data_IF_133237646423
#
_entry.id   IF_133237646423
#
_cell.length_a   1.000
_cell.length_b   1.000
_cell.length_c   1.000
_cell.angle_alpha   90.00
_cell.angle_beta   90.00
_cell.angle_gamma   90.00
#
_symmetry.space_group_name_H-M   'P 1'
#
loop_
_entity.id
_entity.type
_entity.pdbx_description
1 polymer ?
#
# COMPACT_ATOMS: atom_id res chain seq x y z
N UNK A 1 32.27 50.63 65.03
CA UNK A 1 31.65 50.38 63.79
C UNK A 1 32.92 50.13 62.62
N UNK A 2 32.80 48.78 62.35
CA UNK A 2 32.85 48.31 60.49
C UNK A 2 32.68 46.71 60.50
N UNK A 3 32.16 45.91 60.51
CA UNK A 3 31.47 44.84 60.28
C UNK A 3 32.10 44.35 58.81
N UNK A 4 33.27 43.28 58.65
CA UNK A 4 34.15 42.69 57.27
C UNK A 4 33.43 41.69 57.19
N UNK A 5 32.87 41.58 56.35
CA UNK A 5 31.70 40.36 55.37
C UNK A 5 32.78 39.38 54.86
N UNK A 6 33.00 37.95 54.81
CA UNK A 6 33.41 37.26 53.88
C UNK A 6 32.69 36.93 52.59
N UNK A 7 33.16 37.45 51.33
CA UNK A 7 32.66 37.03 50.00
C UNK A 7 32.92 35.43 50.03
N UNK A 8 32.05 35.00 50.25
CA UNK A 8 31.67 33.59 49.65
C UNK A 8 31.46 33.74 47.42
N UNK A 9 32.59 33.12 47.09
CA UNK A 9 32.61 32.51 45.42
C UNK A 9 31.64 31.98 45.38
N UNK A 10 30.58 31.81 44.95
CA UNK A 10 29.54 30.12 44.72
C UNK A 10 30.26 30.55 43.02
N UNK A 11 31.04 29.47 42.80
CA UNK A 11 30.91 28.71 41.55
C UNK A 11 29.84 28.29 41.38
N UNK A 12 28.72 28.85 40.32
CA UNK A 12 27.79 28.01 39.45
C UNK A 12 28.33 27.00 38.44
N UNK A 13 28.02 26.07 38.45
CA UNK A 13 28.80 24.75 37.21
C UNK A 13 27.73 24.79 36.77
N UNK A 14 27.38 25.52 35.59
CA UNK A 14 26.55 25.25 34.34
C UNK A 14 26.99 24.25 33.40
N UNK A 15 26.40 23.25 34.12
CA UNK A 15 26.48 21.90 32.99
C UNK A 15 25.19 22.06 32.16
N UNK A 16 25.71 22.92 31.01
CA UNK A 16 25.04 22.40 29.69
C UNK A 16 24.76 21.03 29.45
N UNK A 17 24.30 20.32 29.38
CA UNK A 17 23.35 18.90 29.13
C UNK A 17 22.84 19.43 27.39
N UNK A 18 23.92 19.13 26.38
CA UNK A 18 23.78 19.28 24.94
C UNK A 18 23.02 18.25 24.62
N UNK A 19 21.42 17.89 24.97
CA UNK A 19 20.59 16.84 24.49
C UNK A 19 20.81 17.03 22.72
N UNK A 20 22.04 15.88 22.32
CA UNK A 20 22.27 16.20 21.29
C UNK A 20 20.94 14.43 21.02
N UNK A 21 19.59 15.34 20.29
CA UNK A 21 18.64 14.41 19.74
C UNK A 21 19.07 13.74 18.40
N UNK A 22 19.60 12.63 18.72
CA UNK A 22 20.12 11.82 17.63
C UNK A 22 18.85 11.07 16.65
N UNK A 23 18.63 11.79 15.90
CA UNK A 23 17.23 11.32 15.06
C UNK A 23 17.84 9.86 14.27
N UNK A 24 17.19 9.36 14.91
CA UNK A 24 17.67 7.91 14.20
C UNK A 24 17.42 7.76 12.63
N UNK A 25 18.70 6.98 11.86
CA UNK A 25 19.03 7.09 10.31
C UNK A 25 19.22 5.92 10.09
N UNK A 26 18.68 6.04 8.58
CA UNK A 26 18.78 4.39 8.06
C UNK A 26 20.66 4.04 7.80
N UNK A 27 21.16 2.57 8.47
CA UNK A 27 22.26 2.60 8.01
C UNK A 27 22.80 2.74 6.61
N UNK A 28 23.34 3.33 5.80
CA UNK A 28 24.13 3.16 4.93
C UNK A 28 23.93 1.79 4.00
N UNK A 29 24.57 0.40 4.63
CA UNK A 29 24.05 -0.48 4.01
C UNK A 29 22.73 -0.96 3.85
N UNK A 30 21.44 -0.26 4.40
CA UNK A 30 20.39 -0.69 3.77
C UNK A 30 19.83 0.26 3.21
N UNK A 31 20.31 1.46 2.67
CA UNK A 31 19.85 2.38 1.38
C UNK A 31 19.92 1.87 0.45
N UNK A 32 19.16 2.35 -0.86
CA UNK A 32 19.23 1.65 -2.12
C UNK A 32 18.92 2.84 -3.01
N UNK A 33 19.28 2.91 -4.23
CA UNK A 33 18.99 3.47 -5.45
C UNK A 33 18.68 2.81 -6.74
N UNK A 34 17.49 2.70 -6.83
CA UNK A 34 17.06 2.29 -8.32
C UNK A 34 17.01 2.91 -9.39
N UNK A 35 17.38 3.15 -10.88
CA UNK A 35 16.83 3.81 -12.00
C UNK A 35 16.06 2.90 -12.95
N UNK A 36 15.05 3.45 -13.40
CA UNK A 36 14.32 3.04 -14.32
C UNK A 36 14.81 3.13 -15.88
N UNK A 37 15.54 2.18 -15.79
CA UNK A 37 16.31 1.81 -16.98
C UNK A 37 16.10 -0.01 -17.69
N UNK A 38 16.99 0.01 -18.47
CA UNK A 38 17.39 -1.54 -19.00
C UNK A 38 16.21 -2.20 -19.48
N UNK A 39 16.44 -3.61 -19.65
CA UNK A 39 15.57 -4.69 -20.41
C UNK A 39 14.19 -4.58 -19.77
N UNK A 40 13.10 -4.77 -20.81
CA UNK A 40 11.73 -4.92 -19.93
C UNK A 40 11.65 -6.44 -19.80
N UNK A 41 10.87 -6.85 -18.99
CA UNK A 41 10.55 -7.76 -18.54
C UNK A 41 9.87 -8.63 -19.52
N UNK A 42 10.00 -10.07 -19.99
CA UNK A 42 9.47 -10.87 -21.02
C UNK A 42 8.10 -11.17 -21.10
N UNK A 43 7.47 -11.31 -19.86
CA UNK A 43 6.03 -12.15 -19.72
C UNK A 43 4.95 -10.89 -20.32
N UNK A 44 4.03 -11.28 -20.39
CA UNK A 44 2.59 -10.49 -20.65
C UNK A 44 1.90 -10.04 -19.20
N UNK A 45 1.93 -9.07 -18.74
CA UNK A 45 1.53 -8.29 -18.12
C UNK A 45 0.02 -7.91 -17.79
N UNK A 46 -0.53 -7.39 -16.40
CA UNK A 46 -2.05 -6.88 -16.80
C UNK A 46 -1.67 -5.43 -17.48
N UNK A 47 -2.79 -5.39 -18.29
CA UNK A 47 -3.12 -4.15 -19.15
C UNK A 47 -1.85 -3.99 -20.33
N UNK A 48 -1.35 -5.06 -21.04
CA UNK A 48 -0.57 -5.51 -22.00
C UNK A 48 0.42 -3.89 -21.69
N UNK A 49 0.90 -4.05 -20.30
CA UNK A 49 1.67 -2.55 -20.28
C UNK A 49 3.58 -3.56 -20.32
N UNK A 50 4.35 -3.07 -20.50
CA UNK A 50 5.77 -2.87 -20.61
C UNK A 50 6.33 -2.43 -19.32
N UNK A 51 7.11 -3.88 -18.25
CA UNK A 51 7.84 -3.40 -17.18
C UNK A 51 8.97 -3.86 -17.01
N UNK A 52 9.66 -3.33 -15.70
CA UNK A 52 10.92 -3.43 -15.16
C UNK A 52 10.73 -3.96 -14.09
N UNK A 53 11.55 -5.08 -13.25
CA UNK A 53 11.36 -5.50 -12.50
C UNK A 53 12.88 -5.32 -11.71
N UNK A 54 12.32 -4.94 -9.80
CA UNK A 54 13.24 -4.18 -8.99
C UNK A 54 13.81 -5.28 -7.98
N UNK A 55 14.78 -5.26 -8.02
CA UNK A 55 15.65 -6.31 -7.22
C UNK A 55 14.59 -5.94 -5.54
N UNK A 56 13.25 -5.86 -5.58
CA UNK A 56 12.84 -5.85 -4.12
C UNK A 56 11.67 -6.33 -4.18
N UNK A 57 11.68 -7.88 -3.44
CA UNK A 57 11.03 -8.75 -3.84
C UNK A 57 10.60 -9.83 -2.50
N UNK A 58 8.89 -9.76 -1.92
CA UNK A 58 8.63 -11.01 -1.23
C UNK A 58 7.71 -12.08 -1.62
N UNK A 59 8.05 -13.14 -2.33
CA UNK A 59 7.10 -13.95 -2.74
C UNK A 59 5.47 -13.93 -2.40
N UNK A 60 4.09 -13.92 -3.41
CA UNK A 60 4.50 -13.27 -4.61
C UNK A 60 4.56 -12.25 -4.81
N UNK A 61 5.10 -11.10 -4.05
CA UNK A 61 5.09 -9.88 -4.67
C UNK A 61 6.25 -9.53 -4.90
N UNK A 62 6.41 -8.11 -6.02
CA UNK A 62 7.65 -7.64 -6.75
C UNK A 62 7.38 -6.09 -6.79
N UNK A 63 8.55 -5.26 -6.49
CA UNK A 63 8.23 -3.64 -7.05
C UNK A 63 8.50 -3.69 -8.42
N UNK A 64 8.28 -2.96 -9.53
CA UNK A 64 8.34 -2.63 -10.67
C UNK A 64 8.19 -1.72 -11.20
N UNK A 65 8.87 -0.96 -12.61
CA UNK A 65 8.10 0.15 -13.08
C UNK A 65 7.69 -0.55 -14.23
N UNK A 66 5.89 0.21 -14.02
CA UNK A 66 5.34 -0.18 -15.29
C UNK A 66 4.83 1.10 -16.28
N UNK A 67 4.34 0.52 -17.59
CA UNK A 67 3.81 1.56 -18.26
C UNK A 67 2.81 1.12 -19.13
N UNK A 68 1.63 1.62 -19.03
CA UNK A 68 0.47 1.62 -20.20
C UNK A 68 0.67 2.51 -21.30
N UNK A 69 1.28 3.30 -21.53
CA UNK A 69 1.68 4.33 -21.99
C UNK A 69 3.32 4.90 -22.71
N UNK A 70 3.63 4.76 -23.73
CA UNK A 70 5.39 5.16 -23.85
C UNK A 70 5.86 6.48 -23.36
N UNK A 71 6.84 6.02 -22.25
CA UNK A 71 8.03 7.16 -21.70
C UNK A 71 6.75 7.58 -20.38
N UNK A 72 5.66 6.90 -19.84
CA UNK A 72 5.40 7.40 -18.70
C UNK A 72 4.93 6.00 -17.76
N UNK A 73 5.81 6.23 -17.20
CA UNK A 73 6.27 5.17 -15.84
C UNK A 73 5.69 5.43 -14.46
N UNK A 74 5.23 3.88 -14.28
CA UNK A 74 4.53 3.91 -12.81
C UNK A 74 5.41 3.24 -11.82
N UNK A 75 5.72 3.21 -10.74
CA UNK A 75 6.16 2.47 -9.54
C UNK A 75 5.18 1.80 -8.68
N UNK A 76 4.88 0.51 -9.20
CA UNK A 76 4.06 -0.60 -8.90
C UNK A 76 4.48 -1.86 -7.69
N UNK A 77 3.57 -2.36 -7.67
CA UNK A 77 3.79 -3.81 -6.78
C UNK A 77 3.14 -4.58 -7.77
N UNK A 78 3.67 -5.80 -8.01
CA UNK A 78 3.07 -6.63 -8.95
C UNK A 78 2.73 -7.86 -8.13
N UNK A 79 1.88 -8.94 -8.35
CA UNK A 79 1.42 -9.92 -7.79
C UNK A 79 1.56 -10.75 -8.32
N UNK A 80 2.14 -11.89 -8.29
CA UNK A 80 2.30 -13.30 -9.17
C UNK A 80 3.51 -14.46 -9.40
N UNK A 81 3.44 -15.50 -9.52
CA UNK A 81 4.77 -16.25 -9.44
C UNK A 81 4.97 -16.07 -11.10
N UNK A 82 6.67 -16.05 -10.82
CA UNK A 82 7.12 -15.95 -12.36
C UNK A 82 6.80 -17.55 -12.59
N UNK A 83 6.77 -18.85 -12.23
CA UNK A 83 7.04 -19.79 -12.70
C UNK A 83 5.79 -20.22 -13.09
N UNK A 84 4.69 -19.52 -12.82
CA UNK A 84 3.10 -20.14 -13.37
C UNK A 84 2.70 -20.04 -15.30
N UNK A 85 3.53 -18.91 -15.54
CA UNK A 85 3.30 -18.16 -17.13
C UNK A 85 2.46 -17.25 -16.51
N UNK A 86 1.46 -17.31 -15.46
CA UNK A 86 0.15 -16.48 -15.08
C UNK A 86 0.21 -14.82 -15.23
N UNK A 87 -0.76 -14.10 -15.57
CA UNK A 87 -1.00 -13.07 -15.73
C UNK A 87 -0.72 -12.25 -14.28
N UNK A 88 0.37 -11.26 -14.54
CA UNK A 88 0.94 -10.66 -13.19
C UNK A 88 -0.10 -9.38 -13.20
N UNK A 89 -0.28 -9.22 -11.95
CA UNK A 89 -1.54 -8.15 -11.18
C UNK A 89 -0.66 -7.16 -11.15
N UNK A 90 -1.15 -5.93 -11.26
CA UNK A 90 -0.33 -4.96 -10.45
C UNK A 90 -1.71 -4.98 -9.20
N UNK A 91 -0.87 -4.64 -7.76
CA UNK A 91 -2.13 -4.52 -6.83
C UNK A 91 -1.91 -3.50 -6.13
N UNK A 92 -0.79 -2.64 -6.27
CA UNK A 92 -0.65 -0.98 -5.67
C UNK A 92 0.41 -0.20 -6.40
N UNK A 93 0.31 1.06 -6.33
CA UNK A 93 0.74 1.90 -7.35
C UNK A 93 1.53 3.30 -6.52
N UNK A 94 2.29 3.83 -6.34
CA UNK A 94 2.78 4.92 -5.97
C UNK A 94 2.49 6.23 -6.61
N UNK A 95 2.30 6.24 -8.02
CA UNK A 95 2.39 7.44 -8.28
C UNK A 95 1.20 7.34 -9.72
N UNK A 96 0.33 7.02 -9.68
CA UNK A 96 -0.86 6.82 -10.42
C UNK A 96 -1.16 8.31 -10.82
N UNK A 97 -1.00 8.55 -12.03
CA UNK A 97 -1.57 9.82 -12.29
C UNK A 97 -0.20 10.71 -12.33
N UNK A 98 0.63 10.53 -11.77
CA UNK A 98 1.88 11.49 -11.73
C UNK A 98 2.95 10.62 -12.80
N UNK A 99 2.97 9.98 -13.56
CA UNK A 99 4.21 9.39 -14.65
C UNK A 99 5.81 9.73 -14.35
N UNK A 100 6.32 9.19 -14.03
CA UNK A 100 8.02 9.31 -14.28
C UNK A 100 7.83 9.33 -15.34
N UNK A 101 9.28 10.05 -16.24
CA UNK A 101 9.72 9.39 -17.67
C UNK A 101 11.31 8.01 -17.25
N UNK A 102 11.56 7.95 -18.58
CA UNK A 102 12.72 7.38 -18.31
C UNK A 102 14.27 7.85 -17.61
N UNK A 103 14.47 7.00 -17.32
CA UNK A 103 15.92 7.55 -16.11
C UNK A 103 15.24 7.84 -14.89
N UNK A 104 14.45 7.83 -14.34
CA UNK A 104 13.86 8.19 -13.06
C UNK A 104 14.43 7.48 -12.20
N UNK A 105 14.54 7.47 -10.73
CA UNK A 105 15.15 7.19 -9.97
C UNK A 105 14.07 6.79 -8.67
N UNK A 106 14.10 5.44 -8.16
CA UNK A 106 13.57 5.42 -6.97
C UNK A 106 14.62 5.12 -5.90
N UNK A 107 14.72 6.17 -4.58
CA UNK A 107 16.01 6.26 -3.63
C UNK A 107 14.97 6.26 -2.42
N UNK A 108 16.28 5.31 -1.33
CA UNK A 108 15.39 4.96 -0.41
C UNK A 108 16.61 5.55 0.56
N UNK A 109 17.11 6.58 0.88
CA UNK A 109 18.06 7.52 1.28
C UNK A 109 18.26 6.99 3.09
N UNK A 110 19.37 7.89 3.76
CA UNK A 110 19.82 7.60 5.09
C UNK A 110 18.84 8.66 6.23
N UNK A 111 18.18 9.31 5.51
CA UNK A 111 17.58 10.54 6.03
C UNK A 111 16.00 9.64 6.34
N UNK A 112 15.80 8.33 5.73
CA UNK A 112 14.91 7.36 5.75
C UNK A 112 13.51 8.05 4.80
N UNK A 113 13.64 8.31 3.78
CA UNK A 113 12.42 8.74 3.27
C UNK A 113 12.50 7.95 1.38
N UNK A 114 10.95 7.20 1.10
CA UNK A 114 11.36 6.88 0.05
C UNK A 114 10.90 7.81 -1.02
N UNK A 115 11.48 7.76 -2.11
CA UNK A 115 11.31 8.92 -3.70
C UNK A 115 11.50 8.30 -4.31
N UNK A 116 10.59 8.54 -5.59
CA UNK A 116 10.33 8.74 -6.40
C UNK A 116 10.38 10.01 -7.40
N UNK A 117 11.82 10.41 -8.24
CA UNK A 117 12.41 11.34 -8.60
C UNK A 117 12.49 11.33 -10.07
N UNK A 118 11.99 11.85 -11.00
CA UNK A 118 12.28 12.19 -12.26
C UNK A 118 14.07 12.39 -12.70
N UNK A 119 14.35 12.30 -13.95
CA UNK A 119 16.00 12.60 -13.96
C UNK A 119 16.75 13.84 -14.14
N UNK A 120 15.44 15.04 -13.79
CA UNK A 120 15.82 16.49 -13.80
C UNK A 120 15.27 16.77 -12.14
N UNK A 121 15.49 15.48 -10.96
CA UNK A 121 15.48 15.50 -9.54
C UNK A 121 13.86 16.10 -9.22
N UNK A 122 12.95 15.89 -10.02
CA UNK A 122 11.48 16.72 -9.52
C UNK A 122 11.18 15.53 -9.35
N UNK A 123 10.50 15.49 -8.17
CA UNK A 123 10.25 14.46 -6.81
C UNK A 123 8.20 14.20 -7.63
N UNK A 124 7.97 12.98 -8.06
CA UNK A 124 6.95 12.45 -8.58
C UNK A 124 6.18 11.83 -7.35
N UNK A 125 7.06 11.46 -6.69
CA UNK A 125 6.04 10.28 -5.41
C UNK A 125 7.25 10.30 -4.22
N UNK A 126 6.66 10.78 -2.81
CA UNK A 126 7.61 10.14 -1.92
C UNK A 126 6.96 9.99 -0.52
N UNK A 127 7.38 8.90 0.77
CA UNK A 127 6.78 8.51 1.52
C UNK A 127 6.46 9.66 2.48
N UNK A 128 7.36 11.12 2.49
CA UNK A 128 7.17 12.16 2.85
C UNK A 128 7.72 11.77 4.55
N UNK A 129 8.75 10.90 5.05
CA UNK A 129 9.72 9.95 6.53
C UNK A 129 10.58 10.38 6.71
N UNK A 130 11.06 11.68 5.80
CA UNK A 130 12.82 12.29 6.17
C UNK A 130 12.63 12.61 7.43
N UNK A 131 13.56 12.49 8.21
CA UNK A 131 14.22 12.30 9.56
C UNK A 131 12.87 11.97 10.43
N UNK A 132 11.88 11.60 9.95
CA UNK A 132 10.93 10.56 11.14
C UNK A 132 11.22 9.34 11.89
N UNK A 133 11.90 9.30 12.41
CA UNK A 133 13.33 7.66 12.92
C UNK A 133 12.65 6.51 12.54
N UNK A 134 12.77 6.42 10.88
CA UNK A 134 12.76 5.31 10.11
C UNK A 134 14.39 4.84 10.24
N UNK A 135 14.37 3.44 10.26
CA UNK A 135 15.26 2.81 10.25
C UNK A 135 15.95 1.68 9.28
N UNK A 136 14.53 0.92 8.58
CA UNK A 136 14.88 0.33 7.72
C UNK A 136 13.46 0.36 6.49
N UNK A 137 13.30 -0.69 5.51
CA UNK A 137 12.68 -0.50 4.32
C UNK A 137 12.20 -1.90 4.47
N UNK A 138 10.99 -2.64 4.71
CA UNK A 138 10.92 -4.29 4.09
C UNK A 138 9.60 -4.48 3.00
N UNK A 139 9.55 -5.04 2.25
CA UNK A 139 8.23 -5.59 1.18
C UNK A 139 7.87 -6.64 2.28
N UNK A 140 6.32 -7.41 2.95
CA UNK A 140 5.75 -7.92 3.33
C UNK A 140 5.34 -9.03 2.77
N UNK A 141 4.92 -10.12 3.53
CA UNK A 141 4.89 -11.65 2.79
C UNK A 141 3.60 -11.40 2.07
N UNK A 142 2.88 -10.44 2.98
CA UNK A 142 1.02 -10.38 2.42
C UNK A 142 1.27 -8.85 1.02
N UNK A 143 2.35 -8.43 1.06
CA UNK A 143 2.55 -7.23 -0.08
C UNK A 143 2.16 -6.13 0.82
N UNK A 144 2.38 -5.91 2.10
CA UNK A 144 2.69 -4.08 2.57
C UNK A 144 4.13 -4.03 2.40
N UNK A 145 4.44 -2.99 2.05
CA UNK A 145 5.72 -2.10 1.67
C UNK A 145 5.79 -1.43 3.51
N UNK A 146 6.91 -1.38 3.72
CA UNK A 146 6.53 -0.70 5.34
C UNK A 146 8.26 -0.26 5.54
N UNK A 147 7.59 1.09 6.30
CA UNK A 147 8.85 1.58 6.75
C UNK A 147 9.03 1.64 8.12
N UNK A 148 10.15 1.75 8.55
CA UNK A 148 10.03 0.54 10.55
C UNK A 148 11.32 1.58 11.42
N UNK A 149 10.86 1.99 12.17
CA UNK A 149 11.73 2.68 13.35
C UNK A 149 12.70 1.20 13.97
N UNK A 150 13.34 1.55 14.94
CA UNK A 150 14.25 0.71 15.32
C UNK A 150 13.57 -0.31 16.56
N UNK A 151 12.20 -0.26 16.87
CA UNK A 151 11.47 -0.77 17.78
C UNK A 151 10.47 -1.61 16.72
N UNK A 152 10.77 -1.33 15.62
CA UNK A 152 10.23 -2.19 14.22
C UNK A 152 8.35 -1.99 14.37
N UNK A 153 8.13 -1.00 14.81
CA UNK A 153 7.04 0.26 14.49
C UNK A 153 6.84 0.86 13.31
N UNK A 154 6.03 0.78 12.33
CA UNK A 154 5.18 1.59 11.06
C UNK A 154 5.26 2.28 10.78
N UNK A 155 6.25 3.68 10.52
CA UNK A 155 6.30 4.94 10.26
C UNK A 155 5.68 5.37 9.20
N UNK A 156 6.06 4.12 7.96
CA UNK A 156 4.91 4.44 7.23
C UNK A 156 4.35 2.76 6.16
N UNK A 157 3.20 2.78 5.86
CA UNK A 157 3.47 1.77 5.03
C UNK A 157 1.84 2.01 4.30
N UNK A 158 2.40 0.88 2.83
CA UNK A 158 1.60 0.83 1.15
C UNK A 158 0.06 0.67 1.79
N UNK A 159 0.03 -0.21 3.03
CA UNK A 159 -1.61 -0.31 3.43
C UNK A 159 -2.36 0.23 3.67
N UNK A 160 -1.53 1.98 4.02
CA UNK A 160 -2.29 3.63 4.25
C UNK A 160 -2.22 4.27 2.83
N UNK A 161 -2.40 3.60 1.93
CA UNK A 161 -2.35 3.97 0.40
C UNK A 161 -2.47 3.24 -0.83
N UNK A 162 -4.02 2.45 -0.67
CA UNK A 162 -4.77 1.52 -1.46
C UNK A 162 -5.10 2.77 -2.67
N UNK A 163 -5.00 2.06 -3.46
CA UNK A 163 -5.45 2.77 -5.26
C UNK A 163 -6.76 2.24 -5.77
N UNK A 164 -6.95 1.00 -6.63
CA UNK A 164 -8.06 0.37 -6.79
C UNK A 164 -8.35 -1.09 -6.10
N UNK A 165 -7.50 -1.41 -5.02
CA UNK A 165 -7.19 -2.87 -4.80
C UNK A 165 -7.12 -2.78 -3.35
N UNK A 166 -7.80 -4.13 -2.94
CA UNK A 166 -7.89 -4.31 -1.04
C UNK A 166 -6.93 -5.81 -1.33
N UNK A 167 -5.46 -5.87 -0.79
CA UNK A 167 -5.01 -7.43 -0.51
C UNK A 167 -5.42 -8.04 0.66
N UNK A 168 -5.14 -9.08 1.04
CA UNK A 168 -5.44 -9.72 2.00
C UNK A 168 -4.68 -9.22 3.32
N UNK A 169 -5.57 -9.15 4.35
CA UNK A 169 -4.80 -8.24 5.59
C UNK A 169 -4.95 -7.11 5.38
N UNK A 170 -5.31 -6.47 4.36
CA UNK A 170 -5.60 -4.70 4.47
C UNK A 170 -6.97 -4.50 4.96
N UNK A 171 -6.81 -3.26 5.57
CA UNK A 171 -8.45 -2.69 6.26
C UNK A 171 -8.60 -1.33 5.20
N UNK A 172 -9.94 -1.14 5.23
CA UNK A 172 -10.26 0.55 4.88
C UNK A 172 -10.77 0.78 6.43
N UNK A 173 -11.14 1.90 6.43
CA UNK A 173 -11.41 2.52 8.05
C UNK A 173 -11.72 3.79 8.08
N UNK A 174 -12.41 4.32 8.90
CA UNK A 174 -13.04 6.01 9.15
C UNK A 174 -11.70 6.80 9.89
N UNK A 175 -10.97 5.71 10.79
CA UNK A 175 -9.39 6.63 11.10
C UNK A 175 -8.28 6.48 10.30
N UNK A 176 -8.44 6.31 8.82
CA UNK A 176 -7.27 5.44 8.39
C UNK A 176 -7.99 5.99 6.45
N UNK A 177 -7.27 5.42 5.49
CA UNK A 177 -7.80 4.92 4.38
C UNK A 177 -9.09 4.43 4.48
N UNK A 178 -9.59 4.90 3.40
CA UNK A 178 -11.52 5.03 4.00
C UNK A 178 -11.88 4.67 2.59
N UNK A 179 -11.28 4.66 1.15
CA UNK A 179 -11.68 4.31 0.09
C UNK A 179 -11.11 3.29 -0.64
N UNK A 180 -11.12 2.95 -1.82
CA UNK A 180 -10.46 2.75 -3.54
C UNK A 180 -11.17 3.21 -4.20
N UNK A 181 -10.55 3.88 -5.14
CA UNK A 181 -10.32 4.62 -6.47
C UNK A 181 -10.24 3.73 -7.48
N UNK A 182 -11.07 3.33 -8.43
CA UNK A 182 -11.11 2.34 -9.66
C UNK A 182 -9.69 3.03 -10.39
N UNK A 183 -9.47 2.65 -11.17
CA UNK A 183 -8.38 3.26 -12.65
C UNK A 183 -9.56 3.36 -13.54
N UNK A 184 -9.16 4.49 -14.50
CA UNK A 184 -9.95 5.15 -15.66
C UNK A 184 -10.38 4.31 -17.02
N UNK A 185 -8.70 3.62 -17.67
CA UNK A 185 -9.47 2.71 -18.26
C UNK A 185 -7.89 1.84 -18.28
N UNK A 186 -8.17 1.05 -19.44
CA UNK A 186 -6.62 0.17 -19.55
C UNK A 186 -5.50 0.95 -20.38
N UNK A 187 -5.92 2.06 -21.15
CA UNK A 187 -4.89 2.83 -21.56
C UNK A 187 -4.14 3.88 -20.42
N UNK A 188 -5.26 4.21 -19.75
CA UNK A 188 -5.31 5.66 -18.63
C UNK A 188 -5.02 5.03 -17.21
N UNK A 189 -3.55 5.56 -16.66
CA UNK A 189 -3.36 5.30 -15.58
C UNK A 189 -3.47 6.42 -15.21
N UNK A 190 -4.66 6.58 -14.67
CA UNK A 190 -5.18 7.82 -13.59
C UNK A 190 -6.36 7.11 -12.94
N UNK A 191 -6.77 7.89 -11.75
CA UNK A 191 -8.13 8.04 -11.35
C UNK A 191 -9.46 7.38 -11.62
N UNK A 192 -10.29 6.76 -12.09
CA UNK A 192 -11.24 6.34 -12.89
C UNK A 192 -12.22 7.10 -11.90
N UNK A 193 -14.22 7.15 -12.11
CA UNK A 193 -14.97 7.64 -11.68
C UNK A 193 -15.29 6.92 -10.14
N UNK A 194 -15.31 5.31 -10.63
CA UNK A 194 -15.86 4.55 -9.43
C UNK A 194 -14.73 4.96 -7.65
N UNK A 195 -15.31 4.88 -6.55
CA UNK A 195 -15.26 4.88 -5.93
C UNK A 195 -16.21 3.69 -4.28
N UNK A 196 -15.06 3.00 -3.98
CA UNK A 196 -15.22 1.75 -2.99
C UNK A 196 -14.94 2.38 -1.51
N UNK A 197 -16.57 3.00 -1.01
CA UNK A 197 -15.91 4.21 0.17
C UNK A 197 -16.33 3.16 1.74
N UNK A 198 -16.03 3.41 2.88
CA UNK A 198 -16.39 3.33 4.26
C UNK A 198 -17.00 4.14 4.78
N UNK A 199 -17.93 4.58 5.60
CA UNK A 199 -18.65 5.46 6.27
C UNK A 199 -19.30 4.82 6.94
N UNK A 200 -19.67 6.14 8.15
CA UNK A 200 -19.71 5.75 9.47
C UNK A 200 -21.32 4.55 9.50
N UNK A 201 -22.01 4.62 8.38
CA UNK A 201 -23.19 4.23 8.69
C UNK A 201 -23.97 3.08 7.10
N UNK A 202 -22.46 3.25 6.52
CA UNK A 202 -22.15 2.65 5.17
C UNK A 202 -21.44 2.19 4.36
N UNK A 203 -21.26 1.31 3.50
CA UNK A 203 -20.51 0.56 2.61
C UNK A 203 -21.01 0.80 1.15
N UNK A 204 -20.21 1.48 0.46
CA UNK A 204 -20.91 1.79 -0.81
C UNK A 204 -19.56 2.30 -1.77
N UNK A 205 -20.29 2.06 -2.79
CA UNK A 205 -19.97 1.90 -3.89
C UNK A 205 -20.31 3.70 -4.91
N UNK A 206 -19.46 4.09 -5.10
CA UNK A 206 -19.76 5.56 -5.93
C UNK A 206 -19.39 5.87 -7.55
N UNK A 207 -20.17 5.82 -8.03
CA UNK A 207 -19.94 6.82 -9.65
C UNK A 207 -19.65 7.99 -9.34
N UNK A 208 -18.27 8.89 -9.19
CA UNK A 208 -18.29 10.31 -8.89
C UNK A 208 -19.03 11.37 -7.71
N UNK A 209 -19.66 11.28 -7.76
CA UNK A 209 -20.14 12.04 -6.62
C UNK A 209 -21.80 11.30 -6.33
N UNK A 210 -22.43 10.06 -7.02
CA UNK A 210 -23.97 9.35 -7.22
C UNK A 210 -23.48 8.62 -6.34
N UNK A 211 -23.97 8.12 -5.40
CA UNK A 211 -24.21 6.71 -5.15
C UNK A 211 -24.43 5.73 -5.89
N UNK A 212 -24.20 4.66 -6.24
CA UNK A 212 -24.34 3.80 -7.39
C UNK A 212 -24.61 2.92 -6.91
N UNK A 213 -23.84 2.21 -6.00
CA UNK A 213 -24.26 1.02 -4.89
C UNK A 213 -24.30 1.09 -3.37
N UNK A 214 -25.15 0.23 -2.34
CA UNK A 214 -24.90 0.13 -1.37
C UNK A 214 -24.84 -1.42 -0.81
N UNK A 215 -23.70 -1.25 -0.30
CA UNK A 215 -22.96 -2.57 -0.01
C UNK A 215 -23.68 -2.80 1.78
N UNK A 216 -25.05 -3.37 1.50
CA UNK A 216 -25.90 -3.62 2.63
C UNK A 216 -25.49 -4.99 3.31
N UNK A 217 -24.13 -5.67 3.18
CA UNK A 217 -23.15 -6.83 3.82
C UNK A 217 -23.36 -6.93 5.19
N UNK A 218 -23.34 -5.75 6.09
CA UNK A 218 -23.27 -5.75 7.64
C UNK A 218 -24.37 -5.40 7.82
N UNK A 219 -25.18 -6.08 9.37
CA UNK A 219 -25.84 -5.80 10.22
C UNK A 219 -25.16 -4.58 11.03
N UNK A 220 -25.55 -3.19 10.86
CA UNK A 220 -24.82 -1.96 11.43
C UNK A 220 -25.79 -1.81 12.57
N UNK A 221 -26.77 -2.18 12.73
CA UNK A 221 -28.26 -1.89 13.79
C UNK A 221 -27.70 0.02 13.43
N UNK A 222 -27.62 0.14 14.97
CA UNK A 222 -27.67 1.31 15.68
C UNK A 222 -26.01 1.94 16.07
N UNK A 223 -25.14 0.83 15.64
CA UNK A 223 -23.93 1.03 15.83
C UNK A 223 -23.04 1.96 14.40
N UNK A 224 -21.91 2.21 14.72
CA UNK A 224 -20.88 2.82 13.29
C UNK A 224 -19.96 2.00 13.15
N UNK A 225 -20.02 2.03 11.81
CA UNK A 225 -18.72 0.90 10.82
C UNK A 225 -17.30 1.67 11.06
N UNK A 226 -17.07 0.89 11.29
CA UNK A 226 -15.28 1.80 12.08
C UNK A 226 -14.27 1.21 10.90
N UNK A 227 -14.21 0.20 10.60
CA UNK A 227 -13.07 -0.83 9.40
C UNK A 227 -13.92 -2.29 8.73
N UNK A 228 -13.30 -2.27 7.55
CA UNK A 228 -13.25 -3.25 6.97
C UNK A 228 -12.16 -3.89 6.45
N UNK A 229 -12.10 -5.27 6.70
CA UNK A 229 -10.74 -5.89 6.59
C UNK A 229 -11.11 -7.29 5.34
N UNK A 230 -10.10 -6.79 4.02
CA UNK A 230 -10.24 -8.50 3.65
C UNK A 230 -9.67 -9.38 4.17
N UNK A 231 -10.08 -10.66 4.47
CA UNK A 231 -9.22 -11.77 4.96
C UNK A 231 -9.98 -13.27 4.11
N UNK A 232 -8.91 -13.50 4.31
CA UNK A 232 -9.13 -15.27 3.15
C UNK A 232 -8.56 -16.62 4.00
N UNK A 233 -8.99 -17.23 4.06
CA UNK A 233 -8.10 -18.53 4.53
C UNK A 233 -9.68 -19.87 4.70
N UNK A 234 -8.94 -20.88 4.68
CA UNK A 234 -9.51 -22.57 4.67
C UNK A 234 -10.84 -22.30 3.35
N UNK A 235 -10.77 -21.61 2.47
CA UNK A 235 -11.42 -21.55 0.85
C UNK A 235 -13.07 -20.66 0.76
N UNK A 236 -12.38 -19.67 2.26
CA UNK A 236 -13.63 -18.70 2.36
C UNK A 236 -12.37 -17.47 2.12
N UNK A 237 -13.52 -16.80 1.35
CA UNK A 237 -12.88 -15.23 1.76
C UNK A 237 -14.38 -14.48 2.09
N UNK A 238 -13.76 -13.34 3.15
CA UNK A 238 -14.42 -12.60 3.70
C UNK A 238 -14.45 -11.45 4.29
N UNK A 239 -14.85 -10.69 4.23
CA UNK A 239 -14.58 -9.24 5.27
C UNK A 239 -15.29 -9.04 6.66
N UNK A 240 -13.88 -9.15 7.30
CA UNK A 240 -13.81 -8.99 8.65
C UNK A 240 -14.37 -7.47 8.82
N UNK A 241 -15.57 -7.40 9.64
CA UNK A 241 -15.64 -5.50 9.87
C UNK A 241 -15.77 -5.46 11.51
N UNK A 242 -15.70 -3.79 11.95
CA UNK A 242 -15.71 -3.93 13.44
C UNK A 242 -16.66 -2.39 13.29
N UNK A 243 -17.84 -2.83 14.40
CA UNK A 243 -18.60 -1.72 14.95
C UNK A 243 -18.23 -0.86 16.38
N UNK A 244 -18.38 0.21 16.68
CA UNK A 244 -18.24 1.08 17.27
C UNK A 244 -18.70 0.58 18.63
N UNK A 245 -17.58 0.38 19.85
CA UNK A 245 -18.21 -0.32 21.21
C UNK A 245 -18.41 -1.57 21.10
N UNK A 246 -18.45 -2.21 19.79
CA UNK A 246 -18.58 -3.72 19.53
C UNK A 246 -17.23 -4.64 20.10
N UNK A 247 -17.21 -5.75 20.98
CA UNK A 247 -15.83 -6.25 21.25
C UNK A 247 -16.03 -7.17 20.56
N UNK A 248 -17.05 -7.72 20.02
CA UNK A 248 -17.69 -8.76 19.29
C UNK A 248 -16.72 -8.54 17.52
N UNK A 249 -16.24 -9.82 17.06
CA UNK A 249 -15.73 -9.80 15.46
C UNK A 249 -16.83 -10.27 14.92
N UNK A 250 -17.30 -9.46 13.73
CA UNK A 250 -17.96 -9.72 12.88
C UNK A 250 -17.63 -10.01 11.36
N UNK A 251 -17.90 -10.76 10.55
CA UNK A 251 -17.70 -11.44 9.15
C UNK A 251 -18.29 -11.47 8.18
N UNK A 252 -18.41 -10.69 6.87
CA UNK A 252 -19.70 -11.40 5.67
C UNK A 252 -18.35 -11.78 4.95
N UNK A 253 -19.13 -13.06 4.62
CA UNK A 253 -18.54 -14.39 3.56
C UNK A 253 -19.23 -14.13 2.26
N UNK A 254 -18.00 -13.62 1.52
CA UNK A 254 -18.70 -12.65 0.22
C UNK A 254 -18.70 -14.13 -0.82
N UNK A 255 -17.47 -15.17 -0.64
CA UNK A 255 -17.60 -16.24 -1.46
C UNK A 255 -17.30 -17.36 -0.51
N UNK A 256 -17.43 -18.67 -1.48
CA UNK A 256 -16.72 -19.94 -0.85
C UNK A 256 -15.87 -20.46 -2.27
N UNK A 257 -14.55 -20.91 -2.16
CA UNK A 257 -13.80 -21.23 -3.62
C UNK A 257 -13.80 -22.90 -3.16
N UNK A 258 -13.32 -23.12 -4.01
CA UNK A 258 -13.03 -24.96 -4.14
C UNK A 258 -11.78 -25.03 -3.90
N UNK A 259 -10.57 -24.24 -3.54
CA UNK A 259 -9.12 -24.01 -2.99
C UNK A 259 -8.79 -23.06 -2.72
N UNK A 260 -7.33 -22.90 -2.21
CA UNK A 260 -7.13 -21.99 -0.92
C UNK A 260 -6.63 -20.42 -1.52
N UNK A 261 -7.54 -19.90 -0.80
CA UNK A 261 -7.80 -18.37 -1.03
C UNK A 261 -6.87 -17.71 -0.09
N UNK A 262 -5.62 -18.09 -0.10
CA UNK A 262 -4.45 -16.92 0.76
C UNK A 262 -4.13 -16.10 -0.38
N UNK A 263 -3.99 -16.49 -1.34
CA UNK A 263 -3.53 -15.42 -2.75
C UNK A 263 -4.96 -14.94 -3.11
N UNK A 264 -5.29 -14.22 -2.91
CA UNK A 264 -6.58 -13.41 -3.99
C UNK A 264 -6.39 -11.98 -3.02
N UNK A 265 -6.87 -10.84 -4.06
CA UNK A 265 -7.30 -9.60 -3.52
C UNK A 265 -8.56 -9.23 -4.16
N UNK A 266 -8.96 -8.30 -3.69
CA UNK A 266 -10.21 -7.65 -4.26
C UNK A 266 -9.99 -6.36 -4.26
N UNK A 267 -11.05 -5.77 -6.06
CA UNK A 267 -10.64 -4.88 -6.92
C UNK A 267 -11.84 -4.09 -7.09
N UNK A 268 -11.79 -2.78 -7.31
CA UNK A 268 -12.88 -1.89 -7.66
C UNK A 268 -12.35 -1.75 -9.14
N UNK A 269 -13.00 -2.58 -10.06
CA UNK A 269 -12.80 -2.53 -11.51
C UNK A 269 -12.91 -0.74 -12.49
N UNK A 270 -12.32 -1.30 -13.24
CA UNK A 270 -12.83 0.08 -14.43
C UNK A 270 -14.04 0.41 -14.68
N UNK A 271 -15.56 -1.05 -14.39
CA UNK A 271 -16.31 -0.39 -14.92
C UNK A 271 -17.39 -0.46 -13.91
N UNK A 272 -16.56 -0.53 -12.57
CA UNK A 272 -17.31 0.01 -11.09
C UNK A 272 -17.74 -1.26 -10.48
N UNK A 273 -17.36 -2.53 -10.91
CA UNK A 273 -17.82 -4.08 -10.30
C UNK A 273 -16.96 -4.00 -9.67
N UNK A 274 -16.93 -4.40 -8.60
CA UNK A 274 -16.36 -5.42 -7.40
C UNK A 274 -16.03 -6.50 -6.98
N UNK A 275 -14.89 -6.97 -7.45
CA UNK A 275 -14.44 -8.55 -8.42
C UNK A 275 -13.52 -8.69 -7.12
N UNK A 276 -13.60 -9.96 -6.55
CA UNK A 276 -12.18 -11.08 -6.23
C UNK A 276 -11.46 -11.97 -7.28
N UNK A 277 -10.39 -11.58 -6.83
CA UNK A 277 -9.45 -12.58 -7.90
C UNK A 277 -8.55 -13.61 -6.83
N UNK A 278 -8.59 -15.16 -7.06
CA UNK A 278 -8.01 -15.50 -6.45
C UNK A 278 -7.29 -16.76 -7.72
N UNK A 279 -5.74 -16.45 -6.87
CA UNK A 279 -4.56 -17.57 -7.83
C UNK A 279 -5.20 -18.85 -7.60
N UNK A 280 -5.35 -19.62 -8.70
CA UNK A 280 -5.26 -21.44 -8.39
C UNK A 280 -4.19 -22.18 -9.10
N UNK A 281 -3.19 -22.73 -8.37
CA UNK A 281 -2.05 -23.38 -8.10
C UNK A 281 -2.70 -24.95 -8.54
N UNK A 282 -3.49 -25.09 -8.63
CA UNK A 282 -4.19 -26.99 -8.98
C UNK A 282 -4.61 -27.08 -10.19
N UNK A 283 -4.96 -26.04 -11.33
CA UNK A 283 -5.45 -26.38 -12.31
C UNK A 283 -3.95 -25.75 -13.63
N UNK A 284 -3.74 -26.36 -14.39
CA UNK A 284 -2.55 -26.04 -15.15
C UNK A 284 -3.36 -25.82 -16.44
N UNK A 285 -4.42 -25.98 -16.63
CA UNK A 285 -4.97 -25.94 -18.37
C UNK A 285 -5.89 -24.84 -18.49
N UNK A 286 -5.66 -23.87 -17.06
CA UNK A 286 -6.78 -22.44 -17.61
C UNK A 286 -6.13 -21.27 -16.90
N UNK A 287 -6.71 -20.13 -16.96
CA UNK A 287 -6.12 -18.98 -16.29
C UNK A 287 -6.02 -19.10 -14.56
N UNK A 288 -4.73 -19.01 -14.37
CA UNK A 288 -4.79 -19.19 -12.97
C UNK A 288 -5.17 -18.12 -12.07
N UNK A 289 -5.56 -17.02 -12.30
CA UNK A 289 -6.26 -15.90 -11.18
C UNK A 289 -7.68 -16.28 -12.42
N UNK A 290 -8.65 -16.93 -10.80
CA UNK A 290 -9.95 -16.56 -11.08
C UNK A 290 -10.83 -15.83 -10.68
N UNK A 291 -12.21 -15.55 -11.22
CA UNK A 291 -13.09 -14.35 -10.47
C UNK A 291 -13.68 -15.53 -9.21
N UNK A 292 -13.45 -14.95 -8.07
CA UNK A 292 -14.38 -15.80 -7.04
C UNK A 292 -15.07 -15.54 -6.48
N UNK A 293 -15.97 -13.66 -6.88
CA UNK A 293 -17.00 -13.34 -6.34
C UNK A 293 -16.61 -11.81 -7.63
N UNK A 294 -17.84 -11.43 -7.91
CA UNK A 294 -18.36 -10.78 -8.42
C UNK A 294 -19.63 -9.88 -7.76
N UNK A 295 -19.67 -8.53 -8.06
CA UNK A 295 -20.74 -7.84 -7.91
C UNK A 295 -21.17 -6.79 -9.19
N UNK A 296 -22.42 -6.81 -9.60
CA UNK A 296 -22.50 -6.29 -10.71
C UNK A 296 -23.63 -4.84 -10.26
#
# INVERSE_FOLDING_TARGET
MSRSWPTTLLASLFLFSQIISSIAQVPVENTFKFVNEGELGPFVVEYGADYRVLNIFANPFQLCFYNTTPNAWTLALRMGTVRSESLMRWVWEANRGNPVKENATLTFGTDGNLVLANADDRIAWQTNTANKGVTGFKLLPNGNIVLHDSKGKFVWQSFNHPTDTLLVGQSLSLSGPNKLVSRASVKKNVNGPYSLVVQPKLFAIYNRTKLAVELAWFDLGNSTLESVKLNSGNQRLKLDYRLAKSTKRSSHVMAFTKYNTTLTYLRLEIDGNLKAYTFNDGDLDSPRWRVTYSMN
#
